data_IF_436825741522
#
_entry.id   IF_436825741522
#
_cell.length_a   1.000
_cell.length_b   1.000
_cell.length_c   1.000
_cell.angle_alpha   90.00
_cell.angle_beta   90.00
_cell.angle_gamma   90.00
#
_symmetry.space_group_name_H-M   'P 1'
#
loop_
_entity.id
_entity.type
_entity.pdbx_description
1 polymer ?
#
# COMPACT_ATOMS: atom_id res chain seq x y z
N UNK A 1 -18.32 -5.35 -18.75
CA UNK A 1 -18.74 -4.55 -17.84
C UNK A 1 -17.48 -3.51 -16.28
N UNK A 2 -16.84 -4.83 -16.11
CA UNK A 2 -15.56 -4.36 -15.48
C UNK A 2 -15.04 -3.47 -15.45
N UNK A 3 -14.43 -3.65 -17.01
CA UNK A 3 -13.78 -1.99 -17.33
C UNK A 3 -13.86 -1.10 -17.36
N UNK A 4 -15.78 -0.62 -17.43
CA UNK A 4 -16.06 0.86 -16.86
C UNK A 4 -16.13 0.94 -15.85
N UNK A 5 -16.26 -0.28 -14.58
CA UNK A 5 -16.43 0.13 -13.18
C UNK A 5 -15.18 0.18 -12.81
N UNK A 6 -13.91 0.05 -13.40
CA UNK A 6 -12.45 0.48 -13.08
C UNK A 6 -12.33 1.85 -13.42
N UNK A 7 -12.74 2.14 -14.57
CA UNK A 7 -12.60 3.53 -14.51
C UNK A 7 -13.52 4.71 -14.07
N UNK A 8 -14.61 4.06 -13.74
CA UNK A 8 -15.52 5.10 -12.58
C UNK A 8 -14.82 4.89 -11.05
N UNK A 9 -14.13 3.80 -10.91
CA UNK A 9 -12.76 3.57 -9.18
C UNK A 9 -12.08 4.70 -9.77
N UNK A 10 -11.43 4.77 -10.67
CA UNK A 10 -10.08 5.26 -10.73
C UNK A 10 -10.53 7.17 -11.02
N UNK A 11 -11.68 7.36 -11.30
CA UNK A 11 -12.37 9.02 -11.17
C UNK A 11 -12.70 8.86 -10.10
N UNK A 12 -13.87 8.34 -9.06
CA UNK A 12 -13.79 8.65 -7.92
C UNK A 12 -12.71 8.46 -6.77
N UNK A 13 -11.21 7.67 -7.11
CA UNK A 13 -10.33 7.92 -6.41
C UNK A 13 -9.03 9.60 -6.87
N UNK A 14 -9.73 9.60 -7.93
CA UNK A 14 -9.06 10.84 -8.47
C UNK A 14 -9.85 11.97 -7.69
N UNK A 15 -11.30 12.30 -7.96
CA UNK A 15 -12.05 13.39 -7.26
C UNK A 15 -11.69 13.24 -5.43
N UNK A 16 -12.03 11.95 -4.76
CA UNK A 16 -11.07 11.53 -3.53
C UNK A 16 -10.11 12.29 -3.48
N UNK A 17 -8.73 12.55 -4.04
CA UNK A 17 -7.79 12.63 -3.91
C UNK A 17 -7.51 14.16 -4.02
N UNK A 18 -8.22 14.82 -4.99
CA UNK A 18 -8.38 16.05 -4.98
C UNK A 18 -9.04 16.94 -3.94
N UNK A 19 -10.03 16.35 -2.99
CA UNK A 19 -10.75 16.73 -2.14
C UNK A 19 -9.84 16.64 -1.12
N UNK A 20 -9.06 15.62 -0.70
CA UNK A 20 -8.29 15.36 0.44
C UNK A 20 -6.91 16.57 0.07
N UNK A 21 -6.45 16.76 -1.03
CA UNK A 21 -5.69 18.16 -1.50
C UNK A 21 -6.06 19.26 -1.11
N UNK A 22 -7.51 19.56 -1.44
CA UNK A 22 -8.31 20.68 -1.46
C UNK A 22 -8.02 21.10 0.12
N UNK A 23 -8.77 19.81 0.90
CA UNK A 23 -8.78 19.70 2.50
C UNK A 23 -7.47 20.58 3.00
N UNK A 24 -6.42 19.94 2.67
CA UNK A 24 -4.93 20.28 3.39
C UNK A 24 -4.54 21.69 3.14
N UNK A 25 -5.04 22.48 1.74
CA UNK A 25 -5.11 23.83 0.90
C UNK A 25 -5.89 24.47 2.44
N UNK A 26 -7.09 23.82 2.37
CA UNK A 26 -8.13 24.78 2.96
C UNK A 26 -8.68 24.02 3.69
N UNK A 27 -8.98 23.83 4.86
CA UNK A 27 -9.35 22.93 6.06
C UNK A 27 -10.63 23.34 6.04
N UNK A 28 -12.01 23.21 4.83
CA UNK A 28 -13.91 23.00 4.89
C UNK A 28 -13.83 21.58 5.40
N UNK A 29 -14.60 21.88 6.49
CA UNK A 29 -15.36 20.86 7.24
C UNK A 29 -16.16 20.08 6.09
N UNK A 30 -17.12 20.45 5.45
CA UNK A 30 -17.06 20.01 3.97
C UNK A 30 -16.49 19.46 3.09
N UNK A 31 -15.55 19.87 2.74
CA UNK A 31 -14.42 19.34 1.59
C UNK A 31 -13.84 18.08 2.37
N UNK A 32 -13.82 17.88 3.13
CA UNK A 32 -12.83 16.95 4.58
C UNK A 32 -14.44 15.47 4.22
N UNK A 33 -15.72 16.01 4.95
CA UNK A 33 -16.94 14.86 4.77
C UNK A 33 -16.77 14.10 3.28
N UNK A 34 -16.58 15.29 2.34
CA UNK A 34 -16.84 14.82 0.87
C UNK A 34 -15.64 13.73 0.67
N UNK A 35 -14.37 14.33 0.61
CA UNK A 35 -13.72 13.72 0.69
C UNK A 35 -13.09 12.05 1.31
N UNK A 36 -14.06 11.54 2.53
CA UNK A 36 -14.36 10.79 3.20
C UNK A 36 -15.51 10.16 2.87
N UNK A 37 -16.47 10.51 2.05
CA UNK A 37 -17.83 9.85 1.60
C UNK A 37 -17.02 9.36 0.26
N UNK A 38 -16.53 10.11 -0.43
CA UNK A 38 -15.92 9.91 -1.86
C UNK A 38 -14.94 8.49 -1.81
N UNK A 39 -13.77 8.11 -1.04
CA UNK A 39 -12.76 7.30 -0.76
C UNK A 39 -13.65 6.15 -0.05
N UNK A 40 -14.68 6.16 0.69
CA UNK A 40 -14.98 5.27 0.83
C UNK A 40 -16.03 4.55 0.29
N UNK A 41 -16.97 5.32 -0.76
CA UNK A 41 -18.00 4.91 -1.94
C UNK A 41 -16.79 4.45 -3.23
N UNK A 42 -15.88 5.11 -3.12
CA UNK A 42 -14.41 4.42 -4.21
C UNK A 42 -13.89 3.27 -3.58
N UNK A 43 -14.04 2.68 -2.33
CA UNK A 43 -13.84 1.63 -1.73
C UNK A 43 -14.83 0.16 -2.11
N UNK A 44 -16.08 0.84 -1.74
CA UNK A 44 -17.10 -0.05 -2.09
C UNK A 44 -17.08 0.08 -3.93
N UNK A 45 -17.34 0.46 -5.09
CA UNK A 45 -17.00 0.34 -6.20
C UNK A 45 -15.35 -0.17 -6.68
N UNK A 46 -14.76 -0.22 -6.09
CA UNK A 46 -13.52 -0.81 -6.20
C UNK A 46 -13.93 -2.52 -5.81
N UNK A 47 -14.21 -2.39 -4.49
CA UNK A 47 -14.93 -3.73 -3.90
C UNK A 47 -15.73 -4.94 -4.99
N UNK A 48 -16.27 -3.82 -5.40
CA UNK A 48 -17.63 -4.53 -6.61
C UNK A 48 -16.76 -5.05 -8.02
N UNK A 49 -15.86 -4.08 -8.44
CA UNK A 49 -15.27 -4.23 -9.33
C UNK A 49 -14.35 -5.10 -9.42
N UNK A 50 -13.67 -5.74 -8.04
CA UNK A 50 -13.04 -7.01 -7.66
C UNK A 50 -13.59 -8.07 -8.11
N UNK A 51 -14.77 -8.20 -6.91
CA UNK A 51 -16.11 -9.41 -7.23
C UNK A 51 -16.56 -9.02 -8.90
N UNK A 52 -16.72 -8.90 -9.33
CA UNK A 52 -17.06 -8.74 -10.99
C UNK A 52 -16.06 -9.17 -11.74
N UNK A 53 -14.80 -9.19 -11.79
CA UNK A 53 -13.58 -9.65 -12.05
C UNK A 53 -13.32 -10.74 -11.74
N UNK A 54 -13.66 -11.59 -10.49
CA UNK A 54 -13.27 -12.43 -10.22
C UNK A 54 -14.39 -13.80 -10.41
N UNK A 55 -15.90 -13.52 -10.68
CA UNK A 55 -16.66 -13.82 -11.35
C UNK A 55 -16.85 -14.55 -13.02
N UNK A 56 -16.28 -13.24 -13.39
CA UNK A 56 -15.77 -13.25 -14.99
C UNK A 56 -14.66 -14.04 -15.26
N UNK A 57 -13.38 -14.39 -14.25
CA UNK A 57 -12.44 -14.58 -14.35
C UNK A 57 -12.36 -16.36 -14.09
N UNK A 58 -13.32 -16.32 -13.66
CA UNK A 58 -13.17 -17.66 -12.36
C UNK A 58 -11.85 -18.10 -11.33
N UNK A 59 -11.31 -16.55 -11.02
CA UNK A 59 -10.00 -17.03 -9.98
C UNK A 59 -10.24 -15.31 -9.17
N UNK A 60 -9.47 -15.25 -8.36
CA UNK A 60 -9.17 -14.20 -7.76
C UNK A 60 -8.16 -13.27 -8.49
N UNK A 61 -8.25 -11.90 -8.88
CA UNK A 61 -8.02 -11.25 -10.05
C UNK A 61 -6.80 -10.44 -9.53
N UNK A 62 -6.05 -11.10 -9.16
CA UNK A 62 -4.37 -10.63 -8.70
C UNK A 62 -3.24 -11.14 -9.87
N UNK A 63 -3.08 -11.91 -10.37
CA UNK A 63 -2.28 -12.77 -11.12
C UNK A 63 -1.72 -12.72 -12.42
N UNK A 64 -2.11 -10.82 -12.84
CA UNK A 64 -1.52 -10.52 -13.60
C UNK A 64 -0.71 -8.76 -12.86
N UNK A 65 -0.06 -8.22 -13.94
CA UNK A 65 0.40 -6.45 -12.84
C UNK A 65 -1.09 -5.29 -12.98
N UNK A 66 -1.68 -5.80 -13.88
CA UNK A 66 -3.14 -5.09 -14.07
C UNK A 66 -4.01 -4.99 -12.86
N UNK A 67 -4.24 -6.14 -12.83
CA UNK A 67 -5.41 -6.46 -10.94
C UNK A 67 -4.16 -6.81 -10.01
N UNK A 68 -3.17 -7.04 -9.97
CA UNK A 68 -2.40 -6.66 -8.43
C UNK A 68 -2.20 -5.15 -8.38
N UNK A 69 -1.61 -4.53 -9.20
CA UNK A 69 -1.88 -3.31 -9.15
C UNK A 69 -3.03 -2.58 -8.45
N UNK A 70 -4.23 -2.84 -9.06
CA UNK A 70 -5.67 -2.59 -8.84
C UNK A 70 -5.97 -3.13 -7.28
N UNK A 71 -5.35 -4.45 -7.03
CA UNK A 71 -5.75 -5.04 -5.65
C UNK A 71 -4.90 -4.46 -4.61
N UNK A 72 -3.70 -3.95 -4.94
CA UNK A 72 -2.75 -3.37 -4.18
C UNK A 72 -3.40 -1.70 -3.57
N UNK A 73 -4.16 -1.29 -4.60
CA UNK A 73 -4.53 0.14 -4.44
C UNK A 73 -5.60 0.06 -3.43
N UNK A 74 -6.90 -1.04 -4.04
CA UNK A 74 -7.66 -1.33 -3.11
C UNK A 74 -7.50 -1.50 -1.73
N UNK A 75 -6.66 -2.02 -1.13
CA UNK A 75 -5.50 -2.66 0.06
C UNK A 75 -5.47 -1.48 0.76
N UNK A 76 -4.67 -0.41 -0.20
CA UNK A 76 -4.08 0.98 0.60
C UNK A 76 -5.53 1.68 1.04
N UNK A 77 -5.97 1.45 0.14
CA UNK A 77 -7.52 2.58 0.75
C UNK A 77 -8.42 1.70 1.86
N UNK A 78 -8.19 0.83 1.89
CA UNK A 78 -9.09 -0.12 2.92
C UNK A 78 -7.98 0.27 4.72
N UNK A 79 -6.52 -0.19 4.32
CA UNK A 79 -6.13 -0.08 5.55
C UNK A 79 -6.11 1.68 5.91
N UNK A 80 -6.13 2.61 4.75
CA UNK A 80 -5.61 3.91 5.08
C UNK A 80 -7.32 4.27 5.72
N UNK A 81 -8.52 3.70 5.41
CA UNK A 81 -9.79 4.36 5.83
C UNK A 81 -9.86 3.63 7.57
N UNK A 82 -8.99 2.39 7.73
CA UNK A 82 -8.94 1.29 8.93
C UNK A 82 -8.50 3.24 9.61
N UNK A 83 -7.20 3.33 9.41
CA UNK A 83 -5.99 4.39 10.54
C UNK A 83 -6.77 5.51 10.33
N UNK A 84 -7.34 6.29 9.62
CA UNK A 84 -7.91 7.53 9.02
C UNK A 84 -9.01 7.28 10.26
N UNK A 85 -10.21 6.82 10.61
CA UNK A 85 -10.88 6.92 11.69
C UNK A 85 -10.62 6.68 12.56
N UNK A 86 -9.49 5.05 12.99
CA UNK A 86 -9.19 5.13 14.48
C UNK A 86 -8.37 6.07 15.19
N UNK A 87 -7.67 7.07 14.27
CA UNK A 87 -6.50 8.48 14.85
C UNK A 87 -7.36 9.70 14.37
N UNK A 88 -8.42 9.61 13.62
CA UNK A 88 -9.09 10.98 13.69
C UNK A 88 -8.58 11.67 12.33
N UNK A 89 -7.11 11.39 11.65
CA UNK A 89 -6.45 12.42 11.17
C UNK A 89 -6.97 11.95 9.49
N UNK A 90 -7.35 13.11 9.06
CA UNK A 90 -8.12 13.11 7.68
C UNK A 90 -6.81 13.40 6.67
N UNK A 91 -5.92 14.30 7.28
CA UNK A 91 -4.60 15.01 6.41
C UNK A 91 -4.17 13.75 6.13
N UNK A 92 -4.03 12.96 6.55
CA UNK A 92 -3.25 11.66 5.93
C UNK A 92 -3.33 11.19 4.87
N UNK A 93 -4.95 11.29 4.69
CA UNK A 93 -5.50 10.99 3.03
C UNK A 93 -4.69 11.73 1.89
N UNK A 94 -4.27 13.26 2.52
CA UNK A 94 -3.84 14.14 1.07
C UNK A 94 -2.44 13.21 1.08
N UNK A 95 -1.74 12.29 1.71
CA UNK A 95 -0.48 11.48 1.02
C UNK A 95 -0.63 9.74 0.95
N UNK A 96 -1.58 9.41 1.36
CA UNK A 96 -1.90 8.00 1.22
C UNK A 96 -2.88 8.18 -0.42
N UNK A 97 -3.97 8.78 -0.11
CA UNK A 97 -4.70 8.64 -1.64
C UNK A 97 -4.23 8.60 -2.76
N UNK A 98 -3.15 10.33 -2.82
CA UNK A 98 -2.19 9.81 -4.11
C UNK A 98 -1.74 8.73 -4.89
N UNK A 99 -0.88 7.97 -3.57
CA UNK A 99 -0.54 6.34 -3.55
C UNK A 99 -1.35 5.06 -4.38
N UNK A 100 -2.78 5.43 -3.75
CA UNK A 100 -3.29 4.49 -4.46
C UNK A 100 -4.02 5.02 -6.00
N UNK A 101 -4.09 6.05 -6.01
CA UNK A 101 -4.91 6.67 -7.47
C UNK A 101 -2.93 6.30 -8.05
N UNK A 102 -2.32 6.29 -7.65
CA UNK A 102 -0.65 6.25 -8.78
C UNK A 102 -0.97 4.54 -8.95
N UNK A 103 -0.98 3.81 -7.89
CA UNK A 103 -1.23 2.42 -8.60
C UNK A 103 -2.28 2.11 -9.37
N UNK A 104 -3.52 2.64 -9.73
CA UNK A 104 -4.37 2.65 -10.43
C UNK A 104 -4.08 2.88 -11.48
N UNK A 105 -3.80 4.51 -11.69
CA UNK A 105 -2.95 4.84 -12.93
C UNK A 105 -2.23 3.90 -13.54
N UNK A 106 -0.84 3.15 -12.66
CA UNK A 106 -0.33 2.40 -13.31
C UNK A 106 -0.79 0.95 -14.14
N UNK A 107 -1.88 0.44 -12.91
CA UNK A 107 -2.64 -0.34 -13.76
C UNK A 107 -3.71 -0.20 -14.41
N UNK A 108 -3.80 0.75 -15.09
CA UNK A 108 -4.73 1.18 -16.28
C UNK A 108 -3.56 1.18 -17.49
N UNK A 109 -2.04 1.40 -17.31
CA UNK A 109 -1.03 1.11 -17.85
C UNK A 109 -0.98 -0.19 -18.73
N UNK A 110 -1.58 -1.30 -17.72
CA UNK A 110 -1.08 -2.60 -18.25
C UNK A 110 -2.12 -3.26 -19.12
N UNK A 111 -1.93 -4.54 -19.73
CA UNK A 111 -3.20 -5.09 -20.18
C UNK A 111 -4.37 -5.82 -19.10
N UNK A 112 -5.55 -4.83 -19.45
CA UNK A 112 -6.60 -6.04 -18.35
C UNK A 112 -7.17 -7.16 -19.06
N UNK A 113 -6.63 -7.96 -20.09
CA UNK A 113 -7.50 -9.33 -20.65
C UNK A 113 -7.33 -10.53 -19.76
N UNK A 114 -7.91 -10.94 -19.35
CA UNK A 114 -8.21 -12.27 -18.90
C UNK A 114 -7.63 -13.10 -19.75
N UNK A 115 -6.60 -13.81 -18.95
CA UNK A 115 -5.59 -14.99 -19.71
C UNK A 115 -5.54 -16.45 -18.51
N UNK A 116 -5.80 -17.52 -19.74
CA UNK A 116 -5.55 -18.62 -18.87
C UNK A 116 -4.65 -18.40 -17.84
N UNK A 117 -5.03 -19.15 -16.67
CA UNK A 117 -4.20 -19.33 -15.36
C UNK A 117 -2.71 -20.19 -15.72
N UNK A 118 -1.66 -20.02 -15.70
CA UNK A 118 -0.10 -20.37 -15.53
C UNK A 118 -0.55 -21.52 -14.36
N UNK A 119 -0.76 -23.02 -14.87
CA UNK A 119 -0.69 -23.95 -13.60
C UNK A 119 -0.04 -23.86 -12.04
N UNK A 120 1.19 -22.93 -12.22
CA UNK A 120 1.82 -22.84 -10.90
C UNK A 120 0.98 -21.67 -9.83
N UNK A 121 -0.43 -20.64 -11.11
CA UNK A 121 -0.90 -19.63 -10.03
C UNK A 121 -2.21 -20.85 -9.87
N UNK A 122 -2.55 -21.82 -9.82
CA UNK A 122 -3.83 -22.41 -9.32
C UNK A 122 -3.57 -23.05 -7.94
N UNK A 123 -3.49 -22.10 -7.00
CA UNK A 123 -3.21 -22.41 -5.71
C UNK A 123 -3.75 -21.48 -4.61
N UNK A 124 -4.52 -22.41 -3.88
CA UNK A 124 -5.37 -21.49 -2.45
C UNK A 124 -4.11 -20.61 -1.74
N UNK A 125 -2.43 -21.29 -1.65
CA UNK A 125 -1.88 -20.71 -1.41
C UNK A 125 -1.26 -19.45 -1.40
N UNK A 126 -1.59 -19.30 -2.91
CA UNK A 126 -0.58 -18.00 -3.46
C UNK A 126 -2.19 -16.71 -3.29
N UNK A 127 -3.37 -17.21 -3.29
CA UNK A 127 -4.29 -16.61 -2.56
C UNK A 127 -4.27 -15.54 -1.59
N UNK A 128 -3.64 -16.94 -0.65
CA UNK A 128 -3.66 -16.76 0.86
C UNK A 128 -2.20 -15.11 1.27
N UNK A 129 -1.14 -15.79 0.24
CA UNK A 129 0.27 -15.68 0.12
C UNK A 129 0.20 -14.00 -0.03
N UNK A 130 -0.56 -13.84 -1.53
CA UNK A 130 -0.74 -12.47 -2.09
C UNK A 130 -1.92 -11.49 -1.04
N UNK A 131 -2.92 -11.81 -0.73
CA UNK A 131 -3.75 -10.85 0.09
C UNK A 131 -3.00 -10.60 1.55
N UNK A 132 -2.81 -11.27 1.86
CA UNK A 132 -1.72 -11.14 3.16
C UNK A 132 -0.34 -10.11 3.00
N UNK A 133 0.25 -10.21 2.00
CA UNK A 133 1.26 -9.47 1.16
C UNK A 133 0.65 -8.06 0.70
N UNK A 134 -0.58 -8.16 0.37
CA UNK A 134 -0.97 -6.90 -0.10
C UNK A 134 -1.39 -6.34 0.75
N UNK A 135 -2.02 -6.55 2.22
CA UNK A 135 -2.54 -6.14 3.59
C UNK A 135 -1.32 -5.62 4.30
N UNK A 136 -0.06 -6.11 4.16
CA UNK A 136 1.35 -5.90 4.92
C UNK A 136 1.55 -4.48 4.28
N UNK A 137 1.62 -4.36 3.06
CA UNK A 137 2.19 -3.47 1.64
C UNK A 137 1.40 -1.67 2.03
N UNK A 138 -0.30 -2.06 2.43
CA UNK A 138 -0.90 -1.46 2.45
C UNK A 138 -0.57 -0.81 3.92
N UNK A 139 -0.41 -1.02 4.55
CA UNK A 139 0.05 -1.07 6.02
C UNK A 139 1.64 0.30 5.82
N UNK A 140 2.11 -0.66 5.15
CA UNK A 140 3.17 0.35 4.62
C UNK A 140 3.24 1.62 4.52
N UNK A 141 2.10 1.46 3.12
CA UNK A 141 1.85 2.79 2.42
C UNK A 141 1.58 3.73 3.39
N UNK A 142 0.49 3.57 4.38
CA UNK A 142 -0.06 4.38 5.49
C UNK A 142 1.11 4.93 6.49
N UNK A 143 2.37 4.14 6.73
CA UNK A 143 3.09 4.69 7.54
C UNK A 143 4.19 5.45 6.83
N UNK A 144 4.23 5.03 5.80
CA UNK A 144 5.12 6.00 4.62
C UNK A 144 4.11 7.29 4.69
N UNK A 145 2.92 7.53 4.09
CA UNK A 145 2.60 8.62 3.94
C UNK A 145 2.56 9.51 5.23
N UNK A 146 2.55 8.90 6.53
CA UNK A 146 2.59 9.00 8.06
C UNK A 146 3.83 10.25 7.75
N UNK A 147 4.95 9.16 7.91
CA UNK A 147 6.39 9.62 7.60
C UNK A 147 6.59 10.62 6.93
N UNK A 148 6.30 11.20 6.02
CA UNK A 148 6.55 11.91 5.13
C UNK A 148 5.29 13.48 5.82
N UNK A 149 4.44 13.32 6.40
CA UNK A 149 4.10 14.26 7.20
C UNK A 149 5.39 15.14 7.93
N UNK A 150 5.74 14.00 9.05
CA UNK A 150 6.21 14.05 10.04
C UNK A 150 7.46 14.81 9.30
N UNK A 151 8.82 14.62 8.08
CA UNK A 151 9.52 14.93 7.96
C UNK A 151 9.42 16.48 7.56
N UNK A 152 8.11 16.82 7.29
CA UNK A 152 7.25 17.80 6.79
C UNK A 152 7.83 18.72 7.96
N UNK A 153 6.93 18.80 8.78
CA UNK A 153 6.37 18.75 10.08
C UNK A 153 7.49 19.60 10.87
N UNK A 154 8.38 18.22 10.83
CA UNK A 154 9.76 18.75 11.96
C UNK A 154 10.52 20.00 10.78
N UNK A 155 10.61 20.14 9.36
CA UNK A 155 11.16 20.62 9.24
C UNK A 155 10.69 22.57 9.01
N UNK A 156 9.53 22.39 8.74
CA UNK A 156 8.84 23.71 9.52
C UNK A 156 8.86 24.12 10.67
N UNK A 157 8.88 23.58 11.52
CA UNK A 157 9.29 23.54 13.00
C UNK A 157 10.39 24.14 13.14
N UNK A 158 11.48 23.48 12.33
CA UNK A 158 13.64 24.04 12.57
C UNK A 158 13.52 25.27 11.69
N UNK A 159 12.53 25.60 10.49
CA UNK A 159 12.83 26.36 9.89
C UNK A 159 12.07 28.08 9.90
N UNK A 160 11.34 27.77 11.28
CA UNK A 160 10.53 29.06 12.14
C UNK A 160 9.10 29.36 10.91
N UNK A 161 8.86 28.43 9.62
CA UNK A 161 8.08 28.84 9.19
C UNK A 161 6.85 28.79 9.71
N UNK A 162 5.85 29.71 9.82
CA UNK A 162 4.62 29.22 10.25
C UNK A 162 3.63 29.45 8.79
N UNK A 163 4.02 28.41 8.47
CA UNK A 163 3.02 28.41 7.15
C UNK A 163 1.56 27.94 7.56
N UNK A 164 0.37 28.43 6.76
CA UNK A 164 -1.10 28.16 6.96
C UNK A 164 -1.17 26.20 7.26
N UNK A 165 -0.25 25.73 6.23
CA UNK A 165 0.04 24.27 6.40
C UNK A 165 0.58 23.55 7.70
N UNK A 166 1.24 24.62 8.44
CA UNK A 166 2.40 23.22 9.63
C UNK A 166 1.35 23.83 10.42
N UNK A 167 0.15 24.44 10.75
CA UNK A 167 -0.88 24.39 12.13
C UNK A 167 -1.81 23.48 11.80
N UNK A 168 -1.97 22.91 10.71
CA UNK A 168 -2.96 21.97 9.90
C UNK A 168 -2.30 19.95 10.18
N UNK A 169 -1.05 20.62 10.24
CA UNK A 169 -0.43 18.88 10.25
C UNK A 169 -0.82 18.72 11.93
N UNK A 170 -0.39 17.39 12.24
CA UNK A 170 -0.98 16.61 13.23
C UNK A 170 0.37 16.88 14.37
N UNK A 171 0.37 16.83 15.20
CA UNK A 171 2.03 16.76 16.34
C UNK A 171 2.98 15.34 15.49
N UNK A 172 4.25 15.65 16.25
CA UNK A 172 5.31 14.86 16.14
C UNK A 172 5.15 13.33 16.03
N UNK A 173 4.36 13.32 17.29
CA UNK A 173 4.03 12.87 18.38
C UNK A 173 3.00 11.37 17.86
N UNK A 174 2.42 12.30 17.30
CA UNK A 174 1.23 11.77 16.71
C UNK A 174 1.13 10.39 15.40
N UNK A 175 2.27 11.81 14.80
CA UNK A 175 2.38 10.81 13.67
C UNK A 175 3.34 10.15 13.39
N UNK A 176 4.62 9.61 14.69
CA UNK A 176 5.58 8.74 14.96
C UNK A 176 4.84 7.63 15.57
N UNK A 177 3.89 7.41 16.71
CA UNK A 177 2.45 6.66 16.73
C UNK A 177 1.72 6.18 15.56
N UNK A 178 1.55 6.75 14.67
CA UNK A 178 0.39 6.23 13.40
C UNK A 178 1.90 5.71 13.21
N UNK A 179 3.05 5.80 12.73
CA UNK A 179 3.65 5.17 11.72
C UNK A 179 4.29 3.54 12.28
N UNK A 180 3.79 4.09 13.81
CA UNK A 180 4.88 2.59 14.79
C UNK A 180 3.22 1.67 14.47
N UNK A 181 2.09 1.99 14.78
CA UNK A 181 1.08 1.23 14.74
C UNK A 181 0.57 0.49 13.25
N UNK A 182 1.25 1.06 12.10
CA UNK A 182 1.00 0.47 11.17
C UNK A 182 2.38 -0.55 10.67
N UNK A 183 3.83 0.03 10.94
CA UNK A 183 4.75 -1.07 11.21
C UNK A 183 4.46 -2.06 12.14
N UNK A 184 3.97 -2.07 13.50
CA UNK A 184 3.34 -3.06 13.79
C UNK A 184 2.28 -3.99 13.75
N UNK A 185 1.22 -3.51 12.89
CA UNK A 185 0.42 -4.26 12.17
C UNK A 185 1.07 -5.22 10.85
N UNK A 186 1.74 -4.04 10.06
CA UNK A 186 2.00 -4.44 8.47
C UNK A 186 3.47 -5.50 8.72
N UNK A 187 4.47 -5.48 9.66
CA UNK A 187 5.08 -6.74 9.47
C UNK A 187 4.93 -8.43 10.09
N UNK A 188 4.12 -8.29 10.90
CA UNK A 188 3.59 -9.88 11.08
C UNK A 188 2.72 -10.14 9.93
N UNK A 189 1.93 -9.30 9.45
CA UNK A 189 1.44 -9.92 7.97
C UNK A 189 2.33 -10.07 6.69
N UNK A 190 3.64 -9.21 6.59
CA UNK A 190 5.06 -9.50 5.54
C UNK A 190 5.39 -11.14 5.66
N UNK A 191 5.36 -10.99 7.34
CA UNK A 191 6.13 -12.41 7.78
C UNK A 191 5.02 -13.25 7.67
N UNK A 192 4.38 -14.02 7.78
CA UNK A 192 3.20 -14.26 7.63
C UNK A 192 3.09 -14.63 5.51
N UNK A 193 2.97 -13.36 4.99
CA UNK A 193 2.97 -13.71 3.42
C UNK A 193 4.35 -14.45 3.29
N UNK A 194 5.18 -14.06 3.81
CA UNK A 194 6.54 -15.13 3.25
C UNK A 194 6.71 -16.21 3.26
N UNK A 195 6.28 -16.76 5.02
CA UNK A 195 5.95 -18.32 5.19
C UNK A 195 4.71 -18.84 4.47
N UNK A 196 3.81 -18.18 4.00
CA UNK A 196 2.55 -18.71 2.98
C UNK A 196 3.41 -18.55 1.25
N UNK A 197 3.92 -17.25 1.16
CA UNK A 197 4.66 -17.78 -0.38
C UNK A 197 6.22 -18.83 -0.22
N UNK A 198 6.74 -19.23 0.96
CA UNK A 198 7.64 -20.28 0.57
C UNK A 198 6.80 -21.68 0.76
N UNK A 199 5.75 -21.90 1.47
CA UNK A 199 4.47 -22.71 1.15
C UNK A 199 4.08 -22.65 -0.22
N UNK A 200 3.43 -21.99 -1.09
CA UNK A 200 3.45 -21.86 -2.35
C UNK A 200 4.45 -22.37 -3.04
N UNK A 201 5.66 -21.92 -3.21
CA UNK A 201 6.36 -21.99 -3.98
C UNK A 201 7.29 -23.76 -3.56
N UNK A 202 6.75 -24.60 -2.82
CA UNK A 202 7.08 -25.93 -3.23
C UNK A 202 6.18 -26.31 -3.53
N UNK A 203 4.81 -26.15 -3.66
CA UNK A 203 3.69 -26.60 -4.73
C UNK A 203 4.58 -26.04 -5.91
N UNK A 204 4.75 -25.00 -6.36
CA UNK A 204 5.02 -24.50 -7.88
C UNK A 204 6.38 -25.20 -7.98
N UNK A 205 7.32 -25.29 -7.17
CA UNK A 205 8.21 -25.37 -8.14
C UNK A 205 9.02 -26.76 -7.30
N UNK A 206 8.79 -27.05 -6.44
CA UNK A 206 9.60 -28.82 -5.85
C UNK A 206 10.35 -27.87 -4.75
N UNK A 207 10.42 -26.72 -4.29
CA UNK A 207 11.51 -26.02 -3.12
C UNK A 207 10.86 -24.61 -2.85
N UNK A 208 10.94 -24.82 -0.75
CA UNK A 208 10.63 -23.55 -0.36
C UNK A 208 11.25 -22.20 -0.45
N UNK A 209 12.32 -22.13 -1.25
CA UNK A 209 13.33 -21.03 -1.52
C UNK A 209 14.10 -21.41 -2.13
N UNK A 210 14.26 -20.96 -3.28
CA UNK A 210 15.40 -21.01 -4.58
C UNK A 210 16.23 -19.70 -4.57
N UNK A 211 15.94 -18.86 -4.20
CA UNK A 211 16.59 -17.37 -4.24
C UNK A 211 16.18 -16.80 -5.24
N UNK A 212 15.54 -16.90 -5.97
CA UNK A 212 14.68 -15.84 -7.05
C UNK A 212 14.79 -14.33 -6.62
N UNK A 213 15.01 -13.40 -7.45
CA UNK A 213 15.02 -11.91 -6.84
C UNK A 213 13.91 -11.49 -6.81
N UNK A 214 12.82 -12.14 -6.39
CA UNK A 214 11.38 -12.02 -5.68
C UNK A 214 11.63 -12.31 -3.93
N UNK A 215 11.93 -12.91 -4.03
CA UNK A 215 12.22 -13.77 -2.66
C UNK A 215 13.24 -13.20 -1.78
N UNK A 216 14.97 -13.09 -3.08
CA UNK A 216 15.72 -11.96 -2.09
C UNK A 216 15.64 -10.88 -1.83
N UNK A 217 14.49 -9.76 -2.20
CA UNK A 217 13.98 -8.72 -2.21
C UNK A 217 13.20 -8.45 -1.29
N UNK A 218 12.26 -9.58 -0.99
CA UNK A 218 10.85 -9.90 0.01
C UNK A 218 11.70 -9.88 1.19
N UNK A 219 12.76 -10.47 1.24
CA UNK A 219 14.01 -11.18 2.37
C UNK A 219 14.40 -9.69 2.53
N UNK A 220 15.09 -9.24 2.01
CA UNK A 220 15.66 -7.73 1.53
C UNK A 220 14.43 -6.30 3.00
N UNK A 221 13.60 -6.66 2.36
CA UNK A 221 11.85 -6.09 2.48
C UNK A 221 12.08 -6.04 4.36
N UNK A 222 11.77 -7.27 4.25
CA UNK A 222 11.57 -7.95 5.84
C UNK A 222 12.87 -7.54 7.19
N UNK A 223 14.20 -7.83 6.28
CA UNK A 223 15.35 -7.33 7.34
C UNK A 223 15.12 -5.42 7.27
N UNK A 224 14.94 -4.83 6.68
CA UNK A 224 14.47 -3.12 6.40
C UNK A 224 13.43 -2.98 7.42
N UNK A 225 12.81 -4.04 7.55
CA UNK A 225 11.20 -3.35 8.75
C UNK A 225 11.35 -3.65 9.86
N UNK A 226 12.29 -5.17 10.05
CA UNK A 226 12.79 -5.48 11.63
C UNK A 226 14.01 -4.62 11.76
N UNK A 227 14.55 -4.45 11.09
CA UNK A 227 15.54 -3.39 11.65
C UNK A 227 14.96 -2.16 12.21
N UNK A 228 14.09 -1.42 11.27
CA UNK A 228 13.43 -0.32 11.86
C UNK A 228 12.34 -0.82 13.57
N UNK A 229 11.53 -1.81 13.47
CA UNK A 229 10.94 -2.03 14.77
C UNK A 229 11.86 -2.66 15.68
N UNK A 230 13.06 -3.23 15.03
CA UNK A 230 13.90 -3.98 16.65
C UNK A 230 14.73 -2.35 17.17
N UNK A 231 14.78 -1.32 16.00
CA UNK A 231 15.23 -0.18 16.42
C UNK A 231 14.37 0.32 17.72
N UNK A 232 13.06 0.42 16.83
CA UNK A 232 11.87 1.21 17.59
C UNK A 232 12.06 0.54 19.48
N UNK A 233 12.18 -1.08 19.68
CA UNK A 233 11.77 -1.55 20.19
C UNK A 233 13.21 -1.77 21.36
N UNK A 234 14.28 -1.81 20.90
CA UNK A 234 15.59 -2.03 21.84
C UNK A 234 16.25 -0.61 22.24
N UNK A 235 16.14 0.38 21.09
CA UNK A 235 17.35 1.42 21.34
C UNK A 235 16.07 2.86 21.29
N UNK A 236 15.33 2.36 21.28
CA UNK A 236 14.32 3.42 21.07
C UNK A 236 14.11 4.68 20.62
N UNK A 237 14.34 4.31 19.19
CA UNK A 237 14.34 4.79 18.26
C UNK A 237 13.53 5.57 17.45
N UNK A 238 13.16 6.87 17.61
CA UNK A 238 11.83 8.03 17.48
C UNK A 238 11.87 8.61 16.34
N UNK A 239 10.87 9.21 16.03
CA UNK A 239 10.92 10.73 15.21
C UNK A 239 11.51 10.31 13.80
N UNK A 240 12.32 11.40 13.53
CA UNK A 240 13.14 11.44 11.85
C UNK A 240 14.01 10.04 11.52
N UNK A 241 14.66 9.69 12.41
CA UNK A 241 15.16 8.59 11.63
C UNK A 241 14.60 7.48 11.59
N UNK A 242 13.09 7.41 12.30
CA UNK A 242 12.49 6.16 12.09
C UNK A 242 11.56 6.56 10.67
N UNK A 243 10.88 7.85 10.73
CA UNK A 243 10.20 8.28 9.61
C UNK A 243 11.23 8.21 8.04
N UNK A 244 12.48 8.29 8.40
CA UNK A 244 13.47 8.25 7.25
C UNK A 244 13.35 6.62 6.81
N UNK A 245 13.49 5.89 7.91
CA UNK A 245 13.57 4.65 7.43
C UNK A 245 12.32 3.64 7.24
N UNK A 246 11.12 3.99 7.44
CA UNK A 246 9.92 3.98 6.95
C UNK A 246 9.50 4.23 5.45
N UNK A 247 10.05 5.29 5.05
CA UNK A 247 10.35 5.86 3.70
C UNK A 247 11.15 4.65 2.96
N UNK A 248 12.40 5.04 2.96
CA UNK A 248 13.20 3.39 2.55
C UNK A 248 12.72 2.46 2.40
N UNK A 249 12.21 1.93 3.56
CA UNK A 249 11.51 0.59 3.51
C UNK A 249 10.45 0.16 2.02
N UNK A 250 9.49 1.48 2.27
CA UNK A 250 8.32 1.78 1.46
C UNK A 250 9.09 1.79 -0.03
N UNK A 251 10.00 2.41 -0.21
CA UNK A 251 10.97 2.09 -1.59
C UNK A 251 11.32 0.68 -2.08
N UNK A 252 11.45 -0.20 -1.03
CA UNK A 252 12.54 -1.20 -0.99
C UNK A 252 11.55 -2.23 -1.39
N UNK A 253 10.22 -1.84 -0.30
CA UNK A 253 9.37 -2.95 -1.07
C UNK A 253 8.21 -2.16 -2.08
N UNK A 254 8.05 -1.13 -2.58
CA UNK A 254 8.18 -0.79 -4.34
C UNK A 254 9.06 -1.54 -5.25
N UNK A 255 10.47 -1.93 -4.86
CA UNK A 255 10.94 -2.72 -5.47
C UNK A 255 10.86 -4.07 -5.81
N UNK A 256 10.90 -4.42 -4.64
CA UNK A 256 10.70 -5.92 -4.50
C UNK A 256 9.46 -6.63 -5.51
N UNK A 257 8.22 -5.20 -5.03
CA UNK A 257 6.69 -5.66 -6.04
C UNK A 257 6.79 -5.37 -7.08
N UNK A 258 7.33 -3.84 -7.95
CA UNK A 258 7.65 -3.77 -9.19
C UNK A 258 8.92 -3.78 -9.82
N UNK A 259 9.53 -3.41 -9.10
CA UNK A 259 10.64 -3.17 -9.99
C UNK A 259 11.69 -4.38 -10.38
N UNK A 260 11.29 -5.92 -9.12
CA UNK A 260 11.71 -7.38 -9.39
C UNK A 260 11.04 -7.76 -11.09
N UNK A 261 9.46 -7.47 -10.40
CA UNK A 261 9.12 -7.93 -11.98
C UNK A 261 9.23 -7.13 -13.59
N UNK A 262 9.29 -6.16 -12.97
CA UNK A 262 9.42 -5.12 -14.63
C UNK A 262 11.63 -5.49 -14.77
N UNK A 263 12.04 -5.74 -14.30
CA UNK A 263 13.42 -5.00 -14.42
C UNK A 263 14.31 -6.53 -14.36
N UNK A 264 13.98 -7.62 -13.41
CA UNK A 264 14.57 -8.78 -13.29
C UNK A 264 13.64 -10.02 -14.16
N UNK A 265 14.75 -10.52 -15.11
CA UNK A 265 14.21 -12.02 -15.31
C UNK A 265 14.10 -12.87 -13.53
N UNK A 266 13.07 -13.58 -13.40
CA UNK A 266 12.83 -14.77 -12.43
C UNK A 266 11.79 -15.33 -12.23
N UNK A 267 11.33 -16.36 -11.73
CA UNK A 267 10.21 -17.33 -11.70
C UNK A 267 8.78 -16.78 -11.27
N UNK A 268 8.81 -15.48 -11.17
CA UNK A 268 7.56 -14.59 -10.87
C UNK A 268 7.75 -13.63 -12.01
N UNK A 269 8.32 -13.72 -13.24
CA UNK A 269 8.27 -12.80 -14.09
C UNK A 269 6.93 -13.11 -15.35
N UNK A 270 5.29 -13.04 -14.63
CA UNK A 270 4.44 -13.50 -15.24
C UNK A 270 3.98 -11.96 -15.87
N UNK A 271 4.44 -11.84 -17.65
CA UNK A 271 4.23 -10.59 -17.78
C UNK A 271 2.99 -10.67 -18.56
#
# INVERSE_FOLDING_TARGET
MSASLFYITFGIYLAATACYMIYLAKPLAQTGKLARWLITGGLAAHVLFTLLRYFEAGHTPITNLHESLSFFSMAVVAVFIYFERKFKIIVLGSFVTPVALLLMLVSSLFPSVISPLNPALKSKWLVIHTVVAFLGYASFAVAFGAAIIYLMQERFLKQRKISGLFQRLPSLDTLDDINYRCLTFGFPLLTVAIISGAIWAETAWGTYWSWDPKETWSLITWFVYAALLHGRLTTGWRGKKAAILAVIGFFVMLFTFLGVNLLMPGLHSYK
#
